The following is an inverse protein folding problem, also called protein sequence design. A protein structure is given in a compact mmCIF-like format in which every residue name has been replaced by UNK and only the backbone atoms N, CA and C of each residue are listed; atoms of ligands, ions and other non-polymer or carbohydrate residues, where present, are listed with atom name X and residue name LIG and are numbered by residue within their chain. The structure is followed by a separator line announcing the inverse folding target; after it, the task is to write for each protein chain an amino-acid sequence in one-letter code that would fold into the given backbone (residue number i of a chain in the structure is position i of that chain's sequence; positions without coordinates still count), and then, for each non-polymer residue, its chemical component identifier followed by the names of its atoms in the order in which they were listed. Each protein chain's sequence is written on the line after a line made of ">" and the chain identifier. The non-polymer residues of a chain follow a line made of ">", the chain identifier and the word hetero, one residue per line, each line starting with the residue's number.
data_IF_669727040276
#
_entry.id   IF_669727040276
#
_cell.length_a   1.000
_cell.length_b   1.000
_cell.length_c   1.000
_cell.angle_alpha   90.00
_cell.angle_beta   90.00
_cell.angle_gamma   90.00
#
_symmetry.space_group_name_H-M   'P 1'
#
loop_
_entity.id
_entity.type
_entity.pdbx_description
1 polymer ?
#
# COMPACT_ATOMS: atom_id res chain seq x y z
N UNK A 1 -3.81 11.61 12.27
CA UNK A 1 -4.61 10.25 12.68
C UNK A 1 -4.02 9.11 11.54
N UNK A 2 -3.65 8.48 11.99
CA UNK A 2 -3.46 7.24 10.58
C UNK A 2 -5.17 6.51 10.56
N UNK A 3 -5.13 6.28 10.01
CA UNK A 3 -6.17 5.37 9.28
C UNK A 3 -5.82 3.60 8.72
N UNK A 4 -5.94 2.61 9.33
CA UNK A 4 -5.58 1.54 8.61
C UNK A 4 -6.81 0.31 8.33
N UNK A 5 -7.24 -0.11 6.98
CA UNK A 5 -7.89 -0.94 6.41
C UNK A 5 -7.12 -2.01 6.17
N UNK A 6 -7.77 -3.10 6.36
CA UNK A 6 -7.32 -4.69 5.80
C UNK A 6 -8.13 -5.15 5.33
N UNK A 7 -7.98 -5.88 4.20
CA UNK A 7 -8.76 -6.54 3.35
C UNK A 7 -8.67 -8.18 2.88
N UNK A 8 -9.08 -8.91 3.11
CA UNK A 8 -9.25 -10.34 2.74
C UNK A 8 -9.72 -10.81 2.00
N UNK A 9 -8.84 -11.01 0.84
CA UNK A 9 -9.62 -11.82 -0.45
C UNK A 9 -10.19 -13.09 -0.48
N UNK A 10 -10.95 -13.38 -1.10
CA UNK A 10 -11.26 -15.19 -0.85
C UNK A 10 -10.51 -16.02 -1.42
N UNK A 11 -9.29 -15.85 -2.08
CA UNK A 11 -8.35 -16.54 -2.29
C UNK A 11 -7.13 -16.25 -1.57
N UNK A 12 -7.23 -15.83 -0.33
CA UNK A 12 -6.29 -16.10 0.68
C UNK A 12 -5.48 -14.56 0.93
N UNK A 13 -5.02 -13.92 -0.09
CA UNK A 13 -4.63 -12.36 -0.47
C UNK A 13 -4.96 -11.73 0.82
N UNK A 14 -4.36 -11.16 1.64
CA UNK A 14 -4.62 -10.03 2.46
C UNK A 14 -3.55 -9.27 2.01
N UNK A 15 -4.96 -7.51 2.00
CA UNK A 15 -4.19 -6.48 1.33
C UNK A 15 -4.72 -5.58 2.63
N UNK A 16 -3.50 -4.93 2.88
CA UNK A 16 -3.51 -3.75 3.87
C UNK A 16 -3.08 -2.10 4.17
N UNK A 17 -3.93 -1.26 3.57
CA UNK A 17 -3.89 -0.17 3.23
C UNK A 17 -4.12 0.81 4.91
N UNK A 18 -2.44 1.40 4.36
CA UNK A 18 -2.12 2.33 5.76
C UNK A 18 -2.41 4.00 4.85
N UNK A 19 -3.27 5.05 5.59
CA UNK A 19 -3.42 6.01 5.07
C UNK A 19 -2.62 6.89 6.54
N UNK A 20 -1.87 7.78 6.15
CA UNK A 20 -1.36 9.32 7.12
C UNK A 20 -1.39 10.19 6.68
N UNK A 21 -1.29 11.42 7.43
CA UNK A 21 -1.34 12.84 6.65
C UNK A 21 -0.20 12.92 6.55
N UNK A 22 1.00 11.93 6.10
CA UNK A 22 2.43 12.40 4.86
C UNK A 22 2.44 10.99 4.04
N UNK A 23 2.04 10.02 3.95
CA UNK A 23 1.77 9.16 3.64
C UNK A 23 0.77 8.02 3.15
N UNK A 24 0.72 7.56 2.27
CA UNK A 24 -0.10 6.17 1.77
C UNK A 24 0.58 4.88 1.62
N UNK A 25 0.32 3.49 2.18
CA UNK A 25 0.71 2.40 2.02
C UNK A 25 -0.26 1.68 1.61
N UNK A 26 -0.21 0.76 0.50
CA UNK A 26 -0.60 -0.36 0.56
C UNK A 26 0.76 -2.04 0.65
N UNK A 27 -0.06 -2.77 1.40
CA UNK A 27 0.90 -3.71 1.67
C UNK A 27 -0.22 -5.61 0.57
N UNK A 28 0.20 -6.11 -0.29
CA UNK A 28 -0.18 -7.33 -0.80
C UNK A 28 0.80 -8.53 -1.02
N UNK A 29 0.54 -9.40 0.01
CA UNK A 29 1.10 -10.46 0.01
C UNK A 29 2.55 -10.24 0.13
N UNK A 30 3.02 -9.32 1.04
CA UNK A 30 4.65 -8.33 2.03
C UNK A 30 5.00 -8.07 0.75
N UNK A 31 4.68 -7.34 -0.46
CA UNK A 31 4.62 -6.28 -1.18
C UNK A 31 4.50 -5.04 -0.75
N UNK A 32 5.16 -4.29 -0.64
CA UNK A 32 4.98 -3.03 0.23
C UNK A 32 5.12 -1.81 -1.04
N UNK A 33 3.41 -1.20 -1.14
CA UNK A 33 3.85 0.43 -2.33
C UNK A 33 3.82 1.71 -1.16
N UNK A 34 4.04 2.61 -1.13
CA UNK A 34 4.56 3.97 -0.54
C UNK A 34 3.94 5.16 -1.46
N UNK A 35 3.15 6.09 -0.95
CA UNK A 35 3.27 7.25 -1.76
C UNK A 35 3.40 8.35 -0.44
N UNK A 36 3.96 9.25 -0.69
CA UNK A 36 4.15 10.63 0.13
C UNK A 36 3.65 11.83 -0.55
N UNK A 37 2.71 12.39 0.30
CA UNK A 37 1.46 13.03 -0.48
C UNK A 37 2.28 14.53 -0.22
N UNK A 38 3.83 14.63 0.52
CA UNK A 38 4.05 16.21 0.31
C UNK A 38 4.95 16.45 -0.78
N UNK A 39 5.17 14.86 -1.50
CA UNK A 39 6.62 14.79 -3.01
C UNK A 39 5.34 14.83 -4.27
N UNK A 40 4.48 14.40 -3.78
CA UNK A 40 3.65 13.07 -4.77
C UNK A 40 4.63 12.17 -5.05
N UNK A 41 5.95 11.45 -4.66
CA UNK A 41 6.58 10.84 -5.00
C UNK A 41 5.86 9.47 -4.50
N UNK A 42 5.90 7.99 -5.70
CA UNK A 42 5.67 6.80 -5.82
C UNK A 42 6.68 6.12 -5.72
N UNK A 43 6.68 5.42 -5.00
CA UNK A 43 8.11 4.02 -4.38
C UNK A 43 7.93 2.88 -5.42
N UNK A 44 6.93 3.58 -6.46
CA UNK A 44 7.09 2.25 -7.80
C UNK A 44 7.57 0.70 -7.57
N UNK A 45 7.44 0.53 -6.86
CA UNK A 45 7.51 -1.03 -6.80
C UNK A 45 6.21 -1.56 -7.46
N UNK A 46 5.69 -1.60 -9.00
CA UNK A 46 4.81 -1.81 -8.87
C UNK A 46 4.81 -2.62 -10.82
N UNK A 47 5.01 -3.85 -10.68
CA UNK A 47 4.97 -4.41 -11.32
C UNK A 47 6.36 -4.43 -12.72
N UNK A 48 7.08 -5.78 -11.99
CA UNK A 48 8.28 -6.39 -13.28
C UNK A 48 7.27 -7.53 -13.27
N UNK A 49 6.13 -7.38 -14.16
CA UNK A 49 5.54 -8.60 -14.77
C UNK A 49 6.71 -9.37 -16.07
N UNK A 50 7.65 -9.88 -15.46
CA UNK A 50 7.63 -11.18 -16.29
C UNK A 50 7.25 -12.18 -16.75
#
# INVERSE_FOLDING_TARGET
>A
MSKLVIVKCDNGIEIKFEETPYYLTATVNGDVWYWKRDTGEFDGKAFDVE
#
